data_IF_047476774813
#
_entry.id   IF_047476774813
#
_cell.length_a   1.000
_cell.length_b   1.000
_cell.length_c   1.000
_cell.angle_alpha   90.00
_cell.angle_beta   90.00
_cell.angle_gamma   90.00
#
_symmetry.space_group_name_H-M   'P 1'
#
loop_
_entity.id
_entity.type
_entity.pdbx_description
1 polymer ?
#
# COMPACT_ATOMS: atom_id res chain seq x y z
N UNK A 1 -13.66 -7.80 -1.58
CA UNK A 1 -13.02 -7.05 -2.18
C UNK A 1 -11.44 -7.93 -1.56
N UNK A 2 -10.50 -8.10 -2.16
CA UNK A 2 -9.05 -7.70 -1.84
C UNK A 2 -8.77 -6.63 -2.62
N UNK A 3 -8.13 -5.58 -1.69
CA UNK A 3 -7.47 -4.44 -1.18
C UNK A 3 -5.82 -4.91 -1.48
N UNK A 4 -5.20 -4.58 -2.00
CA UNK A 4 -3.84 -4.47 -1.48
C UNK A 4 -2.95 -2.90 -2.26
N UNK A 5 -2.23 -2.73 -1.69
CA UNK A 5 -1.18 -1.60 -1.83
C UNK A 5 -0.05 -1.89 -2.64
N UNK A 6 0.34 -0.83 -3.86
CA UNK A 6 1.43 -0.97 -4.12
C UNK A 6 2.31 0.16 -4.41
N UNK A 7 3.30 -0.05 -3.58
CA UNK A 7 4.47 1.25 -3.39
C UNK A 7 4.78 1.85 -4.84
N UNK A 8 4.52 2.97 -5.07
CA UNK A 8 5.00 3.74 -5.81
C UNK A 8 6.24 4.95 -5.69
N UNK A 9 6.28 5.22 -4.39
CA UNK A 9 7.62 5.65 -3.69
C UNK A 9 8.32 4.98 -2.41
N UNK A 10 9.61 5.09 -2.49
CA UNK A 10 10.00 4.08 -1.38
C UNK A 10 9.94 4.80 -0.29
N UNK A 11 9.71 4.36 1.28
CA UNK A 11 9.52 4.47 2.16
C UNK A 11 9.72 3.30 3.36
N UNK A 12 10.06 3.83 4.57
CA UNK A 12 10.58 2.88 5.81
C UNK A 12 10.53 1.50 5.38
N UNK A 13 11.96 1.75 4.35
CA UNK A 13 12.25 0.52 4.15
C UNK A 13 11.80 -0.85 3.23
N UNK A 14 10.21 -0.26 2.60
CA UNK A 14 9.58 -0.42 1.10
C UNK A 14 10.31 0.46 0.09
N UNK A 15 10.27 -0.79 -0.93
CA UNK A 15 10.65 -0.15 -2.34
C UNK A 15 9.89 -0.09 -2.76
N UNK A 16 10.46 0.56 -4.38
CA UNK A 16 9.33 0.92 -5.20
C UNK A 16 8.66 -0.70 -6.17
N UNK A 17 7.91 -0.83 -6.19
CA UNK A 17 6.81 -2.32 -6.54
C UNK A 17 6.60 -3.08 -5.74
N UNK A 18 6.99 -2.83 -4.16
CA UNK A 18 6.48 -3.46 -3.33
C UNK A 18 4.91 -3.22 -3.00
N UNK A 19 4.45 -4.66 -2.64
CA UNK A 19 3.17 -4.47 -2.28
C UNK A 19 2.53 -5.57 -0.86
N UNK A 20 1.84 -4.42 -0.51
CA UNK A 20 1.16 -4.38 0.80
C UNK A 20 -0.23 -5.42 0.49
N UNK A 21 -0.24 -5.86 1.34
CA UNK A 21 -1.82 -6.96 1.55
C UNK A 21 -1.89 -7.27 3.08
N UNK A 22 -1.28 -6.96 3.96
CA UNK A 22 -1.49 -7.37 5.05
C UNK A 22 -2.61 -5.85 5.65
N UNK A 23 -3.69 -5.96 6.09
CA UNK A 23 -4.64 -5.65 6.57
C UNK A 23 -4.87 -4.28 7.52
N UNK A 24 -3.90 -4.78 7.98
CA UNK A 24 -3.69 -3.58 9.37
C UNK A 24 -2.27 -2.95 9.44
N UNK A 25 -1.58 -3.04 7.90
CA UNK A 25 -0.38 -2.04 7.19
C UNK A 25 -1.38 -1.64 6.46
N UNK A 26 -2.12 -1.98 5.77
CA UNK A 26 -2.88 -0.94 4.51
C UNK A 26 -3.69 0.15 5.63
N UNK A 27 -4.41 0.11 6.51
CA UNK A 27 -4.52 0.58 7.53
C UNK A 27 -3.76 2.07 8.28
N UNK A 28 -2.74 1.23 8.69
CA UNK A 28 -1.55 2.00 8.84
C UNK A 28 -1.21 3.30 8.02
N UNK A 29 -0.60 2.51 6.12
CA UNK A 29 -0.20 3.40 5.52
C UNK A 29 -0.84 3.96 4.90
N UNK A 30 -2.43 3.98 5.09
CA UNK A 30 -3.51 4.77 4.57
C UNK A 30 -4.01 5.91 5.96
N UNK A 31 -3.92 5.36 6.91
CA UNK A 31 -3.84 6.81 7.39
C UNK A 31 -2.50 7.51 8.49
N UNK A 32 -1.63 7.19 7.24
CA UNK A 32 -0.11 8.42 7.90
C UNK A 32 -0.03 9.20 6.36
N UNK A 33 1.35 10.07 6.45
CA UNK A 33 1.63 10.52 5.21
C UNK A 33 2.24 9.69 4.38
N UNK A 34 2.67 8.56 4.29
CA UNK A 34 2.82 7.75 3.07
C UNK A 34 1.55 6.89 2.69
N UNK A 35 0.61 7.87 2.47
CA UNK A 35 -0.56 7.64 1.69
C UNK A 35 -0.50 7.70 0.45
N UNK A 36 0.82 9.10 0.31
CA UNK A 36 0.96 9.51 -1.18
C UNK A 36 1.63 8.64 -2.04
N UNK A 37 2.33 7.78 -1.31
CA UNK A 37 3.47 6.58 -1.54
C UNK A 37 3.21 5.57 -2.11
N UNK A 38 1.81 5.34 -2.14
CA UNK A 38 1.15 4.00 -2.15
C UNK A 38 0.21 4.01 -3.50
N UNK A 39 -0.21 3.17 -4.38
CA UNK A 39 -1.97 3.04 -4.90
C UNK A 39 -2.44 1.75 -4.35
N UNK A 40 -3.64 2.37 -3.83
CA UNK A 40 -4.97 0.84 -4.04
C UNK A 40 -5.13 0.43 -5.63
N UNK A 41 -5.05 -1.32 -5.32
CA UNK A 41 -5.55 -1.65 -6.25
C UNK A 41 -6.60 -2.64 -5.52
N UNK A 42 -7.61 -3.19 -6.75
CA UNK A 42 -9.00 -3.42 -6.18
C UNK A 42 -9.17 -4.62 -7.25
N UNK A 43 -8.82 -6.10 -6.43
CA UNK A 43 -8.67 -7.31 -7.62
C UNK A 43 -10.59 -7.77 -8.04
N UNK A 44 -11.22 -7.48 -8.27
CA UNK A 44 -12.23 -7.42 -9.30
C UNK A 44 -12.00 -8.76 -9.28
N UNK A 45 -12.27 -9.81 -8.87
CA UNK A 45 -12.27 -11.26 -9.35
C UNK A 45 -13.71 -11.46 -10.03
#
# INVERSE_FOLDING_TARGET
>A
MKIKLVVVKPFEGFRRGDTITDAAKIDAVLASAQAGSVVRVVAEG
#
